data_IF_241515399519
#
_entry.id   IF_241515399519
#
_cell.length_a   1.000
_cell.length_b   1.000
_cell.length_c   1.000
_cell.angle_alpha   90.00
_cell.angle_beta   90.00
_cell.angle_gamma   90.00
#
_symmetry.space_group_name_H-M   'P 1'
#
loop_
_entity.id
_entity.type
_entity.pdbx_description
1 polymer ?
#
# COMPACT_ATOMS: atom_id res chain seq x y z
N UNK A 1 7.47 -9.97 38.73
CA UNK A 1 8.28 -10.87 37.51
C UNK A 1 6.94 -10.22 36.73
N UNK A 2 6.94 -9.70 35.42
CA UNK A 2 6.03 -8.70 34.92
C UNK A 2 6.33 -9.37 33.37
N UNK A 3 5.34 -10.31 33.11
CA UNK A 3 5.81 -10.78 31.41
C UNK A 3 5.34 -9.71 31.26
N UNK A 4 6.21 -9.29 30.16
CA UNK A 4 5.79 -8.70 28.48
C UNK A 4 4.66 -9.04 28.21
N UNK A 5 3.80 -7.91 27.99
CA UNK A 5 2.82 -8.01 27.29
C UNK A 5 3.00 -7.95 25.74
N UNK A 6 3.16 -8.96 25.25
CA UNK A 6 3.12 -9.21 23.69
C UNK A 6 2.61 -8.14 22.67
N UNK A 7 3.36 -7.25 22.58
CA UNK A 7 3.53 -6.19 21.49
C UNK A 7 3.58 -6.99 20.13
N UNK A 8 2.02 -7.65 19.91
CA UNK A 8 2.04 -7.92 18.28
C UNK A 8 1.92 -6.90 17.65
N UNK A 9 2.87 -6.34 16.61
CA UNK A 9 2.80 -4.97 15.77
C UNK A 9 1.62 -5.14 14.75
N UNK A 10 0.99 -3.68 14.95
CA UNK A 10 0.06 -3.74 14.12
C UNK A 10 0.65 -3.19 12.19
N UNK A 11 -0.05 -3.73 11.53
CA UNK A 11 0.26 -3.65 10.35
C UNK A 11 0.51 -1.97 9.92
N UNK A 12 1.79 -1.24 9.81
CA UNK A 12 2.13 -0.12 9.49
C UNK A 12 1.19 0.66 8.07
N UNK A 13 0.85 -0.40 7.80
CA UNK A 13 0.13 0.72 6.17
C UNK A 13 -1.28 0.47 6.82
N UNK A 14 -1.72 -0.67 7.33
CA UNK A 14 -2.96 -0.63 8.27
C UNK A 14 -3.88 0.78 8.55
N UNK A 15 -2.67 1.01 9.77
CA UNK A 15 -2.79 1.30 11.04
C UNK A 15 -2.62 3.36 10.59
N UNK A 16 -1.82 3.68 9.14
CA UNK A 16 -1.83 4.78 8.56
C UNK A 16 -3.26 4.78 7.94
N UNK A 17 -3.40 3.90 7.30
CA UNK A 17 -5.45 3.96 6.53
C UNK A 17 -6.16 4.56 7.67
N UNK A 18 -6.72 3.86 8.91
CA UNK A 18 -6.84 4.07 9.87
C UNK A 18 -6.90 5.46 10.29
N UNK A 19 -5.27 6.15 10.31
CA UNK A 19 -5.40 7.69 10.66
C UNK A 19 -6.39 8.34 9.45
N UNK A 20 -5.54 8.26 8.37
CA UNK A 20 -5.96 8.57 7.43
C UNK A 20 -7.39 9.07 6.88
N UNK A 21 -8.41 8.36 7.59
CA UNK A 21 -9.60 8.18 7.72
C UNK A 21 -10.09 9.22 9.01
N UNK A 22 -9.49 9.05 9.89
CA UNK A 22 -10.10 10.14 10.80
C UNK A 22 -9.85 11.79 10.84
N UNK A 23 -8.08 11.94 10.41
CA UNK A 23 -7.65 13.02 10.09
C UNK A 23 -7.67 13.80 8.62
N UNK A 24 -7.63 12.69 7.56
CA UNK A 24 -7.47 13.41 5.88
C UNK A 24 -8.94 13.89 5.88
N UNK A 25 -9.43 14.69 6.27
CA UNK A 25 -10.85 15.39 6.09
C UNK A 25 -11.35 15.43 4.76
N UNK A 26 -10.91 15.73 3.39
CA UNK A 26 -10.72 15.76 2.49
C UNK A 26 -10.70 14.20 1.38
N UNK A 27 -10.99 13.22 2.21
CA UNK A 27 -11.58 11.57 2.16
C UNK A 27 -12.97 12.02 1.18
N UNK A 28 -13.40 11.07 0.45
CA UNK A 28 -15.03 11.36 -0.20
C UNK A 28 -15.78 10.52 0.93
N UNK A 29 -16.24 11.47 1.53
CA UNK A 29 -17.33 10.99 3.20
C UNK A 29 -16.38 10.23 4.22
N UNK A 30 -15.07 10.82 4.75
CA UNK A 30 -14.42 10.28 5.34
C UNK A 30 -13.49 9.24 4.63
N UNK A 31 -14.24 8.37 3.56
CA UNK A 31 -13.79 6.75 3.45
C UNK A 31 -12.23 7.08 2.55
N UNK A 32 -11.61 6.18 3.23
CA UNK A 32 -9.98 5.66 2.47
C UNK A 32 -10.24 5.32 0.90
N UNK A 33 -9.99 5.92 0.27
CA UNK A 33 -10.22 5.45 -0.92
C UNK A 33 -8.99 4.99 -2.22
N UNK A 34 -9.34 4.24 -2.93
CA UNK A 34 -7.87 3.87 -4.00
C UNK A 34 -7.90 4.23 -5.70
N UNK A 35 -7.50 5.08 -5.81
CA UNK A 35 -7.61 5.39 -7.28
C UNK A 35 -6.63 4.45 -7.74
N UNK A 36 -7.30 3.58 -8.64
CA UNK A 36 -6.92 3.02 -9.86
C UNK A 36 -6.49 3.70 -11.34
N UNK A 37 -5.53 4.19 -11.60
CA UNK A 37 -4.87 4.94 -12.92
C UNK A 37 -4.90 4.06 -14.11
N UNK A 38 -6.20 4.23 -14.52
CA UNK A 38 -6.50 3.21 -16.02
C UNK A 38 -4.85 3.62 -17.43
N UNK A 39 -5.58 2.74 -18.29
CA UNK A 39 -5.03 3.11 -19.66
C UNK A 39 -5.00 3.91 -20.14
N UNK A 40 -5.86 5.40 -19.71
CA UNK A 40 -5.64 6.72 -20.14
C UNK A 40 -4.39 7.80 -19.55
N UNK A 41 -3.67 6.64 -19.12
CA UNK A 41 -2.65 7.17 -17.93
C UNK A 41 -1.16 6.56 -18.09
N UNK A 42 -0.66 6.35 -19.62
CA UNK A 42 0.37 5.51 -19.94
C UNK A 42 1.52 5.99 -19.88
N UNK A 43 1.53 7.39 -19.46
CA UNK A 43 2.91 8.16 -19.31
C UNK A 43 3.20 8.76 -18.31
N UNK A 44 4.67 9.25 -18.04
CA UNK A 44 4.85 9.77 -16.43
C UNK A 44 3.75 11.20 -16.61
N UNK A 45 4.23 11.69 -17.40
CA UNK A 45 3.65 13.11 -17.29
C UNK A 45 1.97 13.10 -16.94
N UNK A 46 1.25 12.25 -17.77
CA UNK A 46 -0.35 12.24 -17.57
C UNK A 46 -0.85 11.91 -15.73
N UNK A 47 0.10 10.33 -15.31
CA UNK A 47 0.06 9.94 -14.20
C UNK A 47 0.17 10.97 -13.60
N UNK A 48 1.66 11.94 -13.68
CA UNK A 48 2.01 12.47 -12.22
C UNK A 48 0.66 13.74 -11.98
N UNK A 49 0.24 14.30 -13.60
CA UNK A 49 -1.03 15.07 -13.32
C UNK A 49 -2.00 14.65 -12.79
N UNK A 50 -2.43 13.58 -12.44
CA UNK A 50 -3.45 12.72 -12.07
C UNK A 50 -3.08 12.65 -10.71
N UNK A 51 -1.88 12.53 -10.00
CA UNK A 51 -1.69 12.08 -8.98
C UNK A 51 -2.10 13.61 -8.21
N UNK A 52 -0.96 14.76 -8.90
CA UNK A 52 -1.74 15.97 -8.15
C UNK A 52 -2.91 16.50 -7.93
N UNK A 53 -3.95 15.98 -9.22
CA UNK A 53 -5.04 16.22 -9.36
C UNK A 53 -5.77 15.65 -7.34
N UNK A 54 -5.96 14.65 -7.95
CA UNK A 54 -6.37 13.71 -6.89
C UNK A 54 -5.72 13.16 -5.84
N UNK A 55 -4.59 13.72 -6.08
CA UNK A 55 -3.47 12.91 -4.33
C UNK A 55 -4.67 13.56 -2.66
N UNK A 56 -5.00 15.04 -3.13
CA UNK A 56 -5.67 15.58 -2.00
C UNK A 56 -7.15 14.55 -1.24
N UNK A 57 -7.74 13.73 -2.36
CA UNK A 57 -8.94 13.30 -1.88
C UNK A 57 -8.50 11.68 -2.45
N UNK A 58 -7.49 11.22 -1.89
CA UNK A 58 -7.68 9.63 -1.60
C UNK A 58 -6.45 9.16 -0.85
N UNK A 59 -6.49 7.92 -0.42
CA UNK A 59 -6.06 7.42 0.26
C UNK A 59 -4.75 6.49 -0.02
N UNK A 60 -4.99 6.21 -1.45
CA UNK A 60 -3.67 5.21 -1.79
C UNK A 60 -4.26 5.43 -3.53
N UNK A 61 -3.20 5.76 -4.27
CA UNK A 61 -2.65 5.58 -5.91
C UNK A 61 -2.37 4.42 -6.11
N UNK A 62 -3.14 3.53 -6.86
CA UNK A 62 -2.67 2.33 -7.40
C UNK A 62 -2.46 2.68 -8.88
N UNK A 63 -0.93 2.23 -9.53
CA UNK A 63 -0.02 2.49 -10.41
C UNK A 63 0.13 0.75 -11.41
N UNK A 64 -0.60 0.99 -12.57
CA UNK A 64 0.35 -0.40 -13.16
C UNK A 64 1.79 -0.08 -13.89
N UNK A 65 2.83 0.41 -13.44
CA UNK A 65 4.03 0.54 -13.58
C UNK A 65 4.21 -0.08 -14.86
N UNK A 66 4.26 -0.69 -15.35
CA UNK A 66 4.53 -2.06 -16.38
C UNK A 66 4.04 -1.35 -17.95
N UNK A 67 3.08 -0.60 -17.56
CA UNK A 67 2.24 -0.13 -19.08
C UNK A 67 2.36 1.65 -19.39
N UNK A 68 2.92 1.83 -18.25
CA UNK A 68 3.93 3.37 -18.28
C UNK A 68 5.23 3.38 -19.05
N UNK A 69 4.78 3.59 -20.26
CA UNK A 69 5.36 3.98 -21.69
C UNK A 69 7.50 4.58 -21.31
N UNK A 70 7.33 5.71 -20.09
CA UNK A 70 8.46 5.97 -19.95
C UNK A 70 9.05 6.22 -18.86
N UNK A 71 8.47 4.68 -17.87
CA UNK A 71 8.49 4.54 -16.36
C UNK A 71 10.30 4.95 -16.42
N UNK A 72 10.71 5.58 -15.03
CA UNK A 72 11.84 5.90 -14.70
C UNK A 72 12.02 6.22 -13.34
N UNK A 73 13.02 6.34 -12.53
CA UNK A 73 13.63 6.93 -11.17
C UNK A 73 12.80 7.90 -10.80
N UNK A 74 13.03 9.40 -12.21
CA UNK A 74 12.70 10.84 -12.11
C UNK A 74 11.35 10.36 -12.08
N UNK A 75 10.18 9.93 -12.45
CA UNK A 75 8.94 9.49 -12.05
C UNK A 75 8.56 9.22 -10.62
N UNK A 76 9.34 8.20 -10.04
CA UNK A 76 9.28 6.81 -8.90
C UNK A 76 9.18 8.29 -7.58
N UNK A 77 10.61 9.42 -8.25
CA UNK A 77 11.07 10.13 -6.96
C UNK A 77 9.89 11.51 -7.23
N UNK A 78 9.07 11.58 -8.38
CA UNK A 78 7.93 12.65 -8.48
C UNK A 78 6.61 11.95 -7.95
N UNK A 79 6.62 10.97 -7.93
CA UNK A 79 5.32 10.22 -7.57
C UNK A 79 5.47 10.22 -5.83
N UNK A 80 7.06 9.87 -4.92
CA UNK A 80 7.00 9.91 -3.76
C UNK A 80 7.09 11.51 -3.44
N UNK A 81 7.43 12.33 -4.20
CA UNK A 81 6.89 13.74 -3.96
C UNK A 81 5.70 14.07 -3.76
N UNK A 82 4.88 13.68 -4.57
CA UNK A 82 3.36 14.11 -4.75
C UNK A 82 2.42 13.47 -3.27
N UNK A 83 3.21 11.55 -3.23
CA UNK A 83 2.67 11.25 -1.98
C UNK A 83 2.88 11.86 -0.72
N UNK A 84 3.83 12.33 -0.62
CA UNK A 84 4.38 12.65 0.82
C UNK A 84 3.65 14.40 0.65
N UNK A 85 3.54 15.26 -0.34
CA UNK A 85 2.93 16.02 -0.54
C UNK A 85 1.60 16.52 -0.42
N UNK A 86 0.25 15.18 -0.71
CA UNK A 86 -0.88 15.05 -0.72
C UNK A 86 -1.08 13.81 0.30
N UNK A 87 -0.38 13.28 1.04
CA UNK A 87 -0.86 12.11 2.20
C UNK A 87 -1.28 11.06 1.83
N UNK A 88 -0.98 10.55 0.84
CA UNK A 88 -1.48 9.10 0.00
C UNK A 88 -0.51 8.24 -0.15
N UNK A 89 -0.78 6.86 -0.41
CA UNK A 89 0.40 5.71 -0.35
C UNK A 89 0.50 4.98 -2.00
N UNK A 90 1.35 4.56 -2.35
CA UNK A 90 1.70 4.32 -3.16
C UNK A 90 1.25 2.57 -3.17
N UNK A 91 0.50 1.98 -4.24
CA UNK A 91 0.57 0.70 -4.63
C UNK A 91 0.58 0.31 -6.01
N UNK A 92 1.60 -0.73 -6.47
CA UNK A 92 1.52 -0.91 -7.76
C UNK A 92 0.54 -1.76 -8.08
N UNK A 93 -0.17 -2.13 -9.24
CA UNK A 93 -1.18 -2.51 -9.52
C UNK A 93 -1.03 -3.41 -10.65
N UNK A 94 -0.16 -3.41 -11.25
CA UNK A 94 0.05 -4.43 -12.51
C UNK A 94 0.59 -6.10 -12.15
N UNK A 95 1.31 -5.93 -11.37
CA UNK A 95 2.35 -7.53 -11.38
C UNK A 95 1.33 -7.74 -10.20
N UNK A 96 1.67 -9.26 -9.95
CA UNK A 96 0.86 -10.39 -8.83
C UNK A 96 2.22 -11.08 -8.91
N UNK A 97 3.12 -10.90 -7.36
CA UNK A 97 4.00 -11.00 -6.92
C UNK A 97 4.32 -12.48 -7.38
N UNK A 98 2.99 -13.44 -6.36
CA UNK A 98 3.11 -14.86 -7.15
C UNK A 98 1.98 -14.82 -7.45
N UNK A 99 2.28 -15.33 -9.08
CA UNK A 99 1.46 -15.74 -10.16
C UNK A 99 0.46 -17.35 -10.21
N UNK A 100 1.55 -17.90 -8.80
CA UNK A 100 0.94 -19.83 -9.15
C UNK A 100 0.12 -19.50 -7.52
N UNK A 101 -1.20 -19.77 -8.40
CA UNK A 101 -2.34 -20.37 -7.41
C UNK A 101 -2.14 -21.69 -6.97
N UNK A 102 -2.21 -21.81 -5.53
CA UNK A 102 -2.61 -22.94 -5.02
C UNK A 102 -1.23 -24.18 -5.05
N UNK A 103 -0.04 -23.74 -5.37
CA UNK A 103 1.42 -24.62 -5.04
C UNK A 103 1.98 -24.15 -4.53
N UNK A 104 2.04 -22.74 -4.02
CA UNK A 104 3.48 -22.57 -2.78
C UNK A 104 3.36 -23.37 -1.57
N UNK A 105 2.52 -23.69 -1.20
CA UNK A 105 1.56 -23.91 0.19
C UNK A 105 1.36 -25.55 -0.02
N UNK A 106 1.37 -26.32 -1.22
CA UNK A 106 0.72 -27.77 -1.10
C UNK A 106 2.24 -28.26 0.05
N UNK A 107 2.01 -29.06 1.06
CA UNK A 107 2.18 -30.39 1.21
C UNK A 107 3.06 -31.42 0.17
N UNK A 108 2.84 -31.65 -0.88
CA UNK A 108 3.06 -32.33 -2.09
C UNK A 108 4.07 -31.63 -3.27
N UNK A 109 3.84 -30.20 -2.74
CA UNK A 109 5.11 -29.56 -3.50
C UNK A 109 6.46 -29.58 -3.81
N UNK A 110 7.25 -30.44 -4.02
CA UNK A 110 8.43 -30.38 -3.69
C UNK A 110 9.12 -28.69 -3.45
N UNK A 111 9.47 -29.10 -1.99
CA UNK A 111 10.55 -27.70 -1.12
C UNK A 111 11.48 -27.32 -1.91
N UNK A 112 12.51 -27.68 -2.69
CA UNK A 112 13.15 -27.09 -3.51
C UNK A 112 12.62 -26.49 -4.73
N UNK A 113 11.79 -27.10 -5.27
CA UNK A 113 11.13 -26.18 -6.26
C UNK A 113 10.29 -25.11 -5.59
N UNK A 114 9.36 -24.96 -4.78
CA UNK A 114 9.24 -23.93 -3.60
C UNK A 114 9.71 -23.08 -3.27
N UNK A 115 11.15 -23.58 -2.66
CA UNK A 115 11.94 -22.70 -2.72
C UNK A 115 12.84 -21.76 -3.31
N UNK A 116 13.24 -22.22 -4.76
CA UNK A 116 13.32 -21.59 -5.84
C UNK A 116 12.78 -20.85 -6.39
N UNK A 117 10.99 -21.09 -6.85
CA UNK A 117 9.90 -19.76 -6.76
C UNK A 117 10.12 -18.96 -5.78
N UNK A 118 10.09 -19.19 -4.54
CA UNK A 118 10.28 -17.96 -3.71
C UNK A 118 11.07 -17.05 -4.19
N UNK A 119 12.55 -17.48 -4.38
CA UNK A 119 13.97 -16.82 -4.60
C UNK A 119 13.34 -15.92 -6.03
N UNK A 120 12.71 -16.59 -7.09
CA UNK A 120 12.56 -15.90 -8.05
C UNK A 120 11.15 -14.75 -7.70
N UNK A 121 10.26 -15.18 -7.17
CA UNK A 121 9.35 -13.94 -6.73
C UNK A 121 10.00 -13.16 -5.87
N UNK A 122 11.32 -13.21 -5.08
CA UNK A 122 11.81 -12.25 -4.28
C UNK A 122 12.55 -11.34 -4.79
N UNK A 123 13.38 -11.83 -6.16
CA UNK A 123 13.86 -11.20 -7.15
C UNK A 123 13.10 -10.48 -7.84
N UNK A 124 12.10 -10.89 -8.22
CA UNK A 124 10.99 -10.50 -8.96
C UNK A 124 9.91 -8.89 -8.50
N UNK A 125 10.25 -8.86 -7.16
CA UNK A 125 9.54 -7.89 -5.94
C UNK A 125 10.85 -7.04 -5.97
N UNK A 126 11.96 -7.55 -5.78
CA UNK A 126 13.16 -6.05 -5.25
C UNK A 126 14.10 -5.75 -6.33
N UNK A 127 14.10 -6.29 -7.50
CA UNK A 127 14.68 -6.20 -9.04
C UNK A 127 14.00 -6.26 -9.78
N UNK A 128 14.52 -6.24 -10.97
CA UNK A 128 13.97 -5.79 -12.36
C UNK A 128 13.80 -4.44 -13.03
N UNK A 129 13.22 -3.83 -14.07
CA UNK A 129 12.83 -2.76 -14.59
C UNK A 129 12.11 -1.73 -13.39
N UNK A 130 11.25 -2.76 -13.04
CA UNK A 130 9.87 -1.80 -11.86
C UNK A 130 10.29 -2.03 -10.35
N UNK A 131 11.45 -2.61 -9.59
CA UNK A 131 11.69 -3.09 -8.36
C UNK A 131 11.48 -2.41 -7.68
N UNK A 132 9.59 -2.88 -7.83
CA UNK A 132 8.71 -2.57 -6.69
C UNK A 132 8.71 -2.32 -5.71
N UNK A 133 9.63 -2.95 -4.49
CA UNK A 133 10.16 -2.98 -3.38
C UNK A 133 10.66 -1.83 -2.69
N UNK A 134 10.99 -1.09 -3.74
CA UNK A 134 12.04 -0.13 -3.57
C UNK A 134 10.80 1.25 -3.17
N UNK A 135 9.72 1.20 -4.12
CA UNK A 135 9.05 3.01 -4.48
C UNK A 135 7.44 2.76 -3.95
N UNK A 136 6.94 1.02 -3.86
CA UNK A 136 5.86 1.13 -3.60
C UNK A 136 5.38 0.84 -2.59
N UNK A 137 4.41 1.02 -1.48
CA UNK A 137 3.84 0.96 0.00
C UNK A 137 3.11 -0.54 -0.50
N UNK A 138 2.61 -0.83 -1.17
CA UNK A 138 2.09 -1.82 -1.38
C UNK A 138 2.30 -2.51 -2.97
N UNK A 139 1.94 -4.27 -2.88
CA UNK A 139 2.18 -4.89 -4.00
C UNK A 139 0.75 -5.98 -3.74
N UNK A 140 0.42 -6.99 -4.62
CA UNK A 140 -0.52 -7.30 -4.64
C UNK A 140 0.09 -9.12 -5.23
N UNK A 141 -0.77 -10.29 -4.44
CA UNK A 141 -0.07 -11.39 -4.30
C UNK A 141 -0.81 -12.49 -4.44
N UNK A 142 -1.03 -13.88 -5.37
CA UNK A 142 -2.05 -14.42 -4.91
C UNK A 142 -1.45 -15.59 -3.93
N UNK A 143 -2.19 -15.83 -2.59
CA UNK A 143 -1.82 -16.71 -1.48
C UNK A 143 -1.17 -18.31 -1.60
N UNK A 144 -0.11 -18.46 -1.09
CA UNK A 144 0.38 -20.14 -0.99
C UNK A 144 -0.45 -21.10 -1.14
N UNK A 145 -1.52 -20.60 -0.53
CA UNK A 145 -2.36 -21.93 0.45
C UNK A 145 -1.70 -23.07 0.63
N UNK A 146 -1.23 -22.41 1.94
CA UNK A 146 -1.19 -23.52 3.23
C UNK A 146 -2.20 -23.37 3.30
N UNK A 147 -2.37 -25.38 3.99
CA UNK A 147 -3.69 -25.34 4.89
C UNK A 147 -3.88 -24.86 6.05
N UNK A 148 -5.05 -24.63 6.50
CA UNK A 148 -5.25 -23.71 7.33
C UNK A 148 -4.91 -24.05 8.54
N UNK A 149 -5.02 -25.29 9.10
CA UNK A 149 -4.10 -25.94 10.11
C UNK A 149 -2.42 -26.02 9.82
N UNK A 150 -1.83 -25.40 9.06
CA UNK A 150 -0.29 -25.46 8.29
C UNK A 150 0.24 -24.29 7.79
N UNK A 151 -0.34 -23.32 8.61
CA UNK A 151 0.26 -22.02 8.08
C UNK A 151 1.63 -21.60 8.20
N UNK A 152 2.09 -22.16 9.25
CA UNK A 152 3.72 -22.05 9.78
C UNK A 152 4.21 -22.83 8.59
N UNK A 153 3.90 -23.69 7.81
CA UNK A 153 4.32 -24.42 6.57
C UNK A 153 4.42 -23.13 5.57
N UNK A 154 3.97 -21.94 5.31
CA UNK A 154 4.47 -21.25 4.17
C UNK A 154 5.75 -20.28 4.57
N UNK A 155 6.26 -20.41 2.95
CA UNK A 155 7.49 -19.63 3.06
C UNK A 155 7.52 -18.79 2.18
N UNK A 156 6.29 -18.09 1.33
CA UNK A 156 6.30 -16.82 0.54
C UNK A 156 6.06 -16.05 1.04
N UNK A 157 4.56 -16.12 2.25
CA UNK A 157 4.51 -14.63 2.71
C UNK A 157 5.98 -13.83 3.83
N UNK A 158 6.34 -14.91 3.93
CA UNK A 158 8.08 -14.82 5.10
C UNK A 158 9.18 -14.32 4.16
N UNK A 159 9.09 -14.98 2.93
CA UNK A 159 10.25 -14.59 2.04
C UNK A 159 9.96 -13.14 1.34
N UNK A 160 8.51 -12.29 0.99
CA UNK A 160 8.09 -11.34 0.92
C UNK A 160 8.42 -10.35 1.72
N UNK A 161 8.11 -10.55 3.20
CA UNK A 161 8.21 -9.96 4.02
C UNK A 161 9.90 -9.36 4.44
N UNK A 162 10.89 -10.64 4.19
CA UNK A 162 12.38 -10.21 4.33
C UNK A 162 12.81 -9.36 3.09
N UNK A 163 12.20 -9.42 1.75
CA UNK A 163 12.46 -9.20 0.60
C UNK A 163 11.96 -7.42 0.75
N UNK A 164 10.90 -7.49 1.03
CA UNK A 164 10.04 -6.03 1.69
C UNK A 164 11.34 -5.22 2.40
N UNK A 165 12.16 -5.81 3.55
CA UNK A 165 12.94 -5.29 4.49
C UNK A 165 14.34 -5.05 3.83
N UNK A 166 14.71 -5.52 3.47
CA UNK A 166 16.07 -5.88 2.55
C UNK A 166 15.89 -4.36 1.14
N UNK A 167 15.36 -4.18 1.15
CA UNK A 167 14.90 -3.54 -0.35
C UNK A 167 14.88 -2.20 0.51
N UNK A 168 13.95 -2.17 1.53
CA UNK A 168 13.82 -0.31 2.31
C UNK A 168 15.30 -0.12 3.06
N UNK A 169 15.83 -1.48 4.16
CA UNK A 169 17.34 -1.27 4.12
C UNK A 169 18.54 -0.65 3.13
N UNK A 170 17.95 -1.02 1.81
CA UNK A 170 18.79 -0.94 1.06
C UNK A 170 18.31 0.57 0.63
N UNK A 171 17.38 1.20 0.32
CA UNK A 171 17.01 2.27 0.02
C UNK A 171 17.20 3.55 1.02
N UNK A 172 17.23 3.20 2.71
CA UNK A 172 17.27 4.20 3.41
C UNK A 172 18.98 4.65 3.36
N UNK A 173 19.84 2.86 3.74
CA UNK A 173 21.62 3.17 3.28
C UNK A 173 21.87 4.30 2.09
N UNK A 174 21.17 4.25 0.61
CA UNK A 174 21.39 5.20 -0.22
C UNK A 174 20.56 6.61 -0.32
N UNK A 175 19.77 6.43 0.66
CA UNK A 175 19.24 8.23 1.33
C UNK A 175 20.16 8.92 2.13
N UNK A 176 20.73 7.87 3.17
CA UNK A 176 21.62 8.54 3.74
C UNK A 176 22.98 8.87 3.70
N UNK A 177 23.16 7.88 2.38
CA UNK A 177 24.71 8.36 1.95
C UNK A 177 24.78 9.71 1.15
N UNK A 178 23.98 9.94 0.15
CA UNK A 178 23.49 10.94 -0.35
C UNK A 178 23.49 12.11 0.04
N UNK A 179 22.59 12.03 1.32
CA UNK A 179 22.90 13.21 2.08
C UNK A 179 24.10 13.85 2.77
N UNK A 180 25.11 12.38 2.99
CA UNK A 180 26.03 12.75 3.26
C UNK A 180 27.40 13.47 2.74
N UNK A 181 27.14 13.09 1.65
CA UNK A 181 27.62 13.71 0.46
C UNK A 181 27.34 15.21 -0.02
N UNK A 182 26.40 15.42 0.09
CA UNK A 182 25.75 16.82 0.07
C UNK A 182 26.43 17.62 1.18
N UNK A 183 25.72 17.10 2.13
CA UNK A 183 26.05 17.42 3.45
C UNK A 183 27.95 18.34 3.17
N UNK A 184 28.78 17.33 3.22
CA UNK A 184 29.96 17.10 2.50
C UNK A 184 30.22 18.06 1.86
N UNK A 185 29.66 18.57 0.83
CA UNK A 185 29.98 19.73 -0.42
C UNK A 185 29.62 21.03 0.34
N UNK A 186 28.80 21.10 1.09
CA UNK A 186 28.19 22.20 1.65
C UNK A 186 29.30 22.76 2.92
N UNK A 187 29.61 21.92 3.75
CA UNK A 187 30.91 21.78 4.56
C UNK A 187 32.35 22.56 3.98
N UNK A 188 32.61 22.30 2.49
CA UNK A 188 33.82 22.61 2.24
C UNK A 188 33.73 23.94 1.65
N UNK A 189 32.76 25.15 1.92
CA UNK A 189 33.19 26.31 1.19
C UNK A 189 32.63 27.28 2.66
N UNK A 190 34.00 27.80 3.23
CA UNK A 190 34.48 29.14 4.22
C UNK A 190 35.57 28.90 4.50
N UNK A 191 36.71 29.36 3.68
CA UNK A 191 37.64 29.90 4.00
C UNK A 191 38.24 31.35 3.25
N UNK A 192 38.12 32.20 4.19
CA UNK A 192 37.92 33.69 3.54
C UNK A 192 39.62 33.66 2.70
N UNK A 193 39.23 34.91 1.26
CA UNK A 193 40.26 34.93 0.64
C UNK A 193 41.88 35.91 1.36
N UNK A 194 42.81 35.59 0.33
CA UNK A 194 43.99 36.45 0.31
C UNK A 194 43.63 36.87 -1.85
N UNK A 195 43.37 38.24 -2.08
CA UNK A 195 43.50 38.76 -3.32
C UNK A 195 44.90 38.75 -3.90
N UNK A 196 44.90 38.63 -5.21
CA UNK A 196 46.12 39.28 -5.83
C UNK A 196 46.14 38.72 -7.41
N UNK A 197 46.13 39.90 -8.22
CA UNK A 197 45.44 39.75 -9.47
C UNK A 197 46.51 39.25 -10.58
N UNK A 198 45.87 37.96 -11.61
CA UNK A 198 46.31 38.73 -13.02
C UNK A 198 45.81 38.01 -14.06
N UNK A 199 45.31 37.95 -15.19
CA UNK A 199 45.14 37.32 -16.77
C UNK A 199 44.89 35.97 -17.47
N UNK A 200 43.68 35.89 -17.74
CA UNK A 200 42.96 35.58 -18.75
C UNK A 200 43.69 34.18 -19.56
N UNK A 201 43.27 33.38 -19.99
CA UNK A 201 42.80 32.83 -21.19
C UNK A 201 41.76 31.42 -21.21
N UNK A 202 40.82 31.08 -21.88
CA UNK A 202 40.26 30.10 -22.63
C UNK A 202 40.61 28.77 -22.24
N UNK A 203 39.37 27.80 -22.45
CA UNK A 203 38.79 26.87 -23.34
C UNK A 203 39.61 25.23 -22.18
N UNK A 204 38.53 24.02 -22.27
CA UNK A 204 39.22 22.71 -22.23
C UNK A 204 38.29 21.82 -21.43
N UNK A 205 37.52 21.03 -21.94
CA UNK A 205 37.22 19.34 -21.51
C UNK A 205 38.65 18.85 -20.73
N UNK A 206 38.11 17.71 -20.34
CA UNK A 206 39.42 16.81 -19.71
C UNK A 206 40.28 16.96 -18.70
N UNK A 207 40.63 16.05 -17.67
CA UNK A 207 41.04 14.75 -17.98
C UNK A 207 40.66 14.10 -16.82
N UNK A 208 40.58 13.05 -15.91
CA UNK A 208 40.78 12.56 -14.99
C UNK A 208 41.93 11.95 -14.90
N UNK A 209 42.89 11.38 -13.64
CA UNK A 209 43.60 10.56 -12.80
C UNK A 209 44.24 10.54 -11.36
N UNK A 210 44.53 9.57 -10.62
CA UNK A 210 44.31 8.80 -9.90
C UNK A 210 45.52 9.01 -8.95
N UNK A 211 45.90 8.69 -7.70
CA UNK A 211 46.78 8.31 -7.21
C UNK A 211 46.96 9.75 -6.20
N UNK A 212 47.24 9.36 -4.87
CA UNK A 212 47.97 8.82 -3.79
C UNK A 212 47.76 8.42 -2.35
N UNK A 213 47.54 7.39 -1.60
CA UNK A 213 47.89 7.09 -0.50
C UNK A 213 48.21 7.76 0.57
N UNK A 214 47.49 8.22 1.80
CA UNK A 214 47.85 8.41 3.28
C UNK A 214 46.51 8.54 3.75
N UNK A 215 46.38 7.04 4.75
CA UNK A 215 46.60 6.66 6.27
C UNK A 215 46.25 7.41 6.81
N UNK A 216 45.54 6.27 8.29
CA UNK A 216 45.12 6.88 9.63
C UNK A 216 43.84 7.76 9.46
N UNK A 217 43.06 7.79 10.45
CA UNK A 217 42.69 7.29 11.79
C UNK A 217 40.84 6.75 11.86
N UNK A 218 40.76 5.49 12.62
CA UNK A 218 39.43 5.41 12.78
C UNK A 218 38.96 5.83 14.25
N UNK A 219 38.03 6.85 14.23
CA UNK A 219 37.19 7.44 15.07
C UNK A 219 35.95 6.55 14.73
N UNK A 220 35.84 5.46 15.83
CA UNK A 220 34.27 4.84 15.73
C UNK A 220 33.35 5.95 16.86
N UNK A 221 32.57 6.88 16.55
CA UNK A 221 31.74 7.75 16.90
C UNK A 221 29.79 6.92 17.08
N UNK A 222 29.75 5.84 18.16
CA UNK A 222 28.56 5.67 18.20
C UNK A 222 27.57 6.67 18.31
N UNK A 223 26.66 7.06 17.76
CA UNK A 223 25.80 7.69 17.92
C UNK A 223 24.32 7.29 17.83
N UNK A 224 23.39 7.45 18.74
CA UNK A 224 22.12 7.12 19.33
C UNK A 224 21.41 7.69 18.26
N UNK A 225 20.99 7.78 17.51
CA UNK A 225 20.01 8.37 16.51
C UNK A 225 18.88 8.26 16.60
N UNK A 226 17.58 8.20 17.19
CA UNK A 226 16.01 8.18 17.05
C UNK A 226 16.01 8.75 15.67
N UNK A 227 15.21 7.79 15.12
CA UNK A 227 14.91 8.19 13.89
C UNK A 227 14.01 8.97 13.33
N UNK A 228 14.60 10.50 13.18
CA UNK A 228 13.42 11.61 12.28
C UNK A 228 14.55 11.35 10.80
N UNK A 229 13.97 10.91 9.88
CA UNK A 229 14.75 11.09 8.58
C UNK A 229 14.48 12.77 7.98
N UNK A 230 15.61 13.33 8.65
CA UNK A 230 16.02 14.38 7.49
C UNK A 230 15.75 14.54 6.42
N UNK A 231 15.10 14.06 5.36
CA UNK A 231 15.67 14.78 3.76
C UNK A 231 15.37 15.97 3.60
N UNK A 232 16.83 16.60 2.65
CA UNK A 232 16.80 18.16 2.61
C UNK A 232 15.70 18.12 1.38
N UNK A 233 14.31 18.61 1.31
CA UNK A 233 13.30 19.05 -0.10
C UNK A 233 12.51 19.73 0.84
N UNK A 234 12.35 21.14 0.30
CA UNK A 234 11.32 22.03 0.79
C UNK A 234 10.60 21.83 2.29
N UNK A 235 10.04 22.79 3.33
CA UNK A 235 9.39 22.66 4.29
C UNK A 235 7.75 22.31 3.99
N UNK A 236 7.39 20.98 3.47
CA UNK A 236 6.36 20.55 3.59
C UNK A 236 5.69 21.18 4.51
N UNK A 237 4.68 21.92 4.59
CA UNK A 237 3.48 22.53 5.68
C UNK A 237 3.26 21.61 5.89
N UNK A 238 2.98 21.35 7.44
CA UNK A 238 1.84 19.87 8.42
C UNK A 238 0.53 20.93 8.27
N UNK A 239 0.20 20.70 6.74
CA UNK A 239 -1.32 20.47 6.73
C UNK A 239 -2.14 19.64 8.14
N UNK A 240 -2.31 20.34 8.69
CA UNK A 240 -3.70 20.04 9.57
C UNK A 240 -4.00 18.28 10.42
N UNK A 241 -2.56 18.46 10.70
CA UNK A 241 -2.37 17.33 11.52
C UNK A 241 -2.41 15.77 10.94
N UNK A 242 -2.58 15.54 9.45
CA UNK A 242 -2.27 14.87 9.04
C UNK A 242 -0.76 13.95 8.42
N UNK A 243 -0.47 12.41 9.20
CA UNK A 243 0.89 12.29 9.30
C UNK A 243 0.94 12.11 7.75
N UNK A 244 2.55 12.10 7.37
CA UNK A 244 2.95 11.51 6.12
C UNK A 244 3.03 10.10 6.18
N UNK A 245 2.83 9.74 5.13
CA UNK A 245 2.99 8.10 4.65
C UNK A 245 4.05 7.86 4.99
N UNK A 246 4.10 6.66 5.58
CA UNK A 246 5.56 5.31 5.77
C UNK A 246 6.23 5.18 4.99
N UNK A 247 7.16 5.74 3.98
CA UNK A 247 7.94 5.67 3.15
C UNK A 247 8.72 4.43 3.41
N UNK A 248 9.24 3.82 4.31
CA UNK A 248 9.76 2.78 4.68
C UNK A 248 9.08 1.34 4.86
N UNK A 249 7.95 1.53 4.94
CA UNK A 249 6.54 0.59 5.16
C UNK A 249 6.62 -0.03 3.80
N UNK A 250 6.36 -1.38 3.67
CA UNK A 250 5.54 -2.01 2.62
C UNK A 250 5.00 -3.08 3.52
N UNK A 251 3.70 -4.02 2.37
CA UNK A 251 2.59 -4.78 2.51
C UNK A 251 2.27 -5.08 1.04
N UNK A 252 1.88 -6.47 1.61
CA UNK A 252 0.74 -7.24 0.55
C UNK A 252 -0.22 -7.35 0.84
N UNK A 253 -1.32 -6.97 -0.07
CA UNK A 253 -2.24 -7.17 -0.16
C UNK A 253 -2.36 -8.90 -1.23
N UNK A 254 -3.12 -10.18 -0.23
CA UNK A 254 -4.03 -10.93 -1.01
C UNK A 254 -5.09 -11.07 -1.90
N UNK A 255 -4.47 -11.83 -3.02
CA UNK A 255 -5.87 -11.92 -3.92
C UNK A 255 -6.95 -12.98 -3.11
N UNK A 256 -7.94 -12.19 -3.40
CA UNK A 256 -9.18 -13.23 -2.53
C UNK A 256 -10.22 -13.48 -3.46
N UNK A 257 -10.32 -14.74 -3.75
CA UNK A 257 -10.82 -14.89 -5.42
C UNK A 257 -12.45 -14.92 -4.88
N UNK A 258 -13.07 -14.73 -5.93
CA UNK A 258 -14.81 -14.74 -5.53
C UNK A 258 -15.19 -15.73 -5.55
N UNK A 259 -16.42 -15.83 -4.56
CA UNK A 259 -17.52 -16.52 -4.40
C UNK A 259 -18.06 -17.19 -4.77
N UNK A 260 -18.20 -16.25 -5.90
CA UNK A 260 -19.24 -17.21 -7.66
C UNK A 260 -18.44 -17.78 -8.82
N UNK A 261 -16.70 -17.45 -8.73
CA UNK A 261 -15.93 -18.34 -9.30
C UNK A 261 -15.72 -19.42 -9.17
N UNK A 262 -15.71 -20.58 -9.85
CA UNK A 262 -15.71 -21.88 -10.16
C UNK A 262 -14.13 -22.47 -10.23
N UNK A 263 -13.46 -21.61 -10.46
CA UNK A 263 -11.47 -21.81 -10.91
C UNK A 263 -11.20 -21.90 -9.48
N UNK A 264 -11.84 -21.67 -8.12
CA UNK A 264 -10.91 -21.21 -6.85
C UNK A 264 -12.15 -22.24 -6.35
N UNK A 265 -11.17 -23.24 -5.11
CA UNK A 265 -12.43 -23.89 -3.99
C UNK A 265 -12.63 -22.76 -3.09
N UNK A 266 -13.55 -23.40 -2.24
CA UNK A 266 -13.78 -22.83 -0.88
C UNK A 266 -12.73 -22.65 0.35
N UNK A 267 -12.17 -24.00 0.28
CA UNK A 267 -10.63 -24.62 0.95
C UNK A 267 -9.39 -23.33 0.62
N UNK A 268 -9.33 -23.14 -0.67
CA UNK A 268 -8.29 -22.02 -1.55
C UNK A 268 -8.97 -20.97 -0.29
N UNK A 269 -9.88 -20.03 -0.94
CA UNK A 269 -10.45 -18.83 -0.29
C UNK A 269 -10.07 -18.72 1.03
N UNK A 270 -10.69 -19.57 2.13
CA UNK A 270 -9.91 -19.97 3.52
C UNK A 270 -9.07 -19.92 4.01
N UNK A 271 -8.31 -20.57 3.25
CA UNK A 271 -6.54 -20.85 3.30
C UNK A 271 -6.15 -19.14 3.03
N UNK A 272 -6.44 -18.60 2.30
CA UNK A 272 -6.17 -16.92 1.82
C UNK A 272 -6.44 -16.36 3.56
N UNK A 273 -7.66 -16.46 4.03
CA UNK A 273 -8.02 -15.96 4.79
C UNK A 273 -7.11 -16.12 5.83
N UNK A 274 -6.93 -17.02 6.31
CA UNK A 274 -6.09 -17.46 7.35
C UNK A 274 -4.38 -17.14 7.23
N UNK A 275 -4.41 -17.42 5.85
CA UNK A 275 -2.55 -16.63 5.73
C UNK A 275 -2.25 -15.39 5.83
N UNK A 276 -3.75 -14.05 5.60
CA UNK A 276 -3.35 -13.13 6.14
C UNK A 276 -3.84 -12.88 7.24
N UNK A 277 -4.65 -13.03 8.08
CA UNK A 277 -4.27 -13.17 9.88
C UNK A 277 -3.35 -13.82 10.43
N UNK A 278 -2.43 -14.89 9.80
CA UNK A 278 -1.82 -15.37 10.54
C UNK A 278 -0.02 -14.56 10.16
N UNK A 279 -0.62 -13.49 8.80
CA UNK A 279 0.72 -12.87 8.84
C UNK A 279 0.39 -11.28 8.59
N UNK A 280 -0.72 -10.87 9.87
CA UNK A 280 -1.40 -9.54 9.85
C UNK A 280 -0.14 -8.60 10.06
N UNK A 281 1.16 -8.74 10.40
CA UNK A 281 1.71 -7.79 10.48
C UNK A 281 2.43 -6.85 9.16
N UNK A 282 2.30 -8.04 8.27
CA UNK A 282 2.77 -7.90 7.20
C UNK A 282 1.80 -7.60 5.48
N UNK A 283 1.18 -8.65 6.05
CA UNK A 283 -0.20 -8.71 4.80
C UNK A 283 -1.66 -7.65 5.13
N UNK A 284 -1.62 -6.94 4.83
CA UNK A 284 -2.67 -5.77 4.48
C UNK A 284 -3.71 -5.81 5.04
N UNK A 285 -4.54 -7.49 3.84
CA UNK A 285 -6.05 -7.69 3.75
C UNK A 285 -6.07 -8.27 2.23
N UNK A 286 -7.35 -7.68 1.71
CA UNK A 286 -7.03 -8.31 0.82
C UNK A 286 -7.83 -8.03 -0.53
N UNK A 287 -7.09 -7.96 -1.70
CA UNK A 287 -8.44 -7.51 -3.11
C UNK A 287 -8.54 -8.21 -3.52
N UNK A 288 -9.61 -7.94 -4.29
CA UNK A 288 -10.79 -8.74 -4.84
C UNK A 288 -11.93 -8.18 -5.76
N UNK A 289 -12.26 -9.12 -6.78
CA UNK A 289 -13.34 -8.64 -8.15
C UNK A 289 -14.40 -8.30 -6.92
N UNK A 290 -14.91 -9.07 -5.92
CA UNK A 290 -16.13 -9.32 -5.36
C UNK A 290 -16.56 -7.86 -5.36
N UNK A 291 -17.88 -7.58 -5.06
CA UNK A 291 -18.24 -6.13 -5.12
C UNK A 291 -18.73 -5.63 -3.32
N UNK A 292 -18.05 -6.04 -2.27
CA UNK A 292 -18.34 -6.06 -1.02
C UNK A 292 -18.54 -4.54 -0.07
N UNK A 293 -17.87 -3.51 -1.23
CA UNK A 293 -17.91 -2.54 -0.95
C UNK A 293 -19.68 -1.76 -1.19
N UNK A 294 -20.27 -2.18 -2.00
CA UNK A 294 -21.44 -2.04 -2.18
C UNK A 294 -22.53 -3.04 -1.94
N UNK A 295 -22.00 -4.35 -1.59
CA UNK A 295 -22.77 -5.27 -1.20
C UNK A 295 -22.39 -5.70 0.39
N UNK A 296 -23.23 -5.56 1.41
CA UNK A 296 -23.18 -5.50 3.17
C UNK A 296 -22.82 -7.09 3.03
N UNK A 297 -21.93 -7.22 3.30
CA UNK A 297 -21.71 -8.77 4.32
C UNK A 297 -20.72 -8.98 5.58
N UNK A 298 -21.59 -7.56 6.87
CA UNK A 298 -20.79 -7.40 7.43
C UNK A 298 -19.92 -7.20 7.82
N UNK A 299 -18.90 -6.92 9.22
CA UNK A 299 -17.95 -6.58 8.89
C UNK A 299 -16.77 -7.79 9.89
N UNK A 300 -17.36 -9.06 9.48
CA UNK A 300 -16.85 -9.77 10.51
C UNK A 300 -15.71 -10.84 9.57
N UNK A 301 -14.77 -11.39 9.61
CA UNK A 301 -13.85 -12.22 8.96
C UNK A 301 -14.50 -13.81 9.17
N UNK A 302 -15.19 -14.14 10.17
CA UNK A 302 -15.88 -15.28 9.77
C UNK A 302 -16.85 -15.60 8.96
N UNK A 303 -17.53 -14.41 8.71
CA UNK A 303 -18.86 -13.77 7.92
C UNK A 303 -18.03 -13.99 6.32
N UNK A 304 -16.75 -13.59 6.10
CA UNK A 304 -15.93 -13.60 4.76
C UNK A 304 -15.62 -15.08 4.42
N UNK A 305 -15.33 -15.62 5.33
CA UNK A 305 -14.59 -17.18 5.34
C UNK A 305 -15.78 -17.82 5.07
N UNK A 306 -16.68 -18.40 6.04
CA UNK A 306 -17.50 -19.04 6.15
C UNK A 306 -19.14 -18.93 5.31
N UNK A 307 -18.94 -18.00 4.94
CA UNK A 307 -20.54 -17.75 4.02
C UNK A 307 -20.43 -17.35 2.61
N UNK A 308 -21.23 -17.70 1.47
CA UNK A 308 -20.76 -17.18 -0.04
C UNK A 308 -21.10 -15.65 -0.19
N UNK A 309 -21.58 -15.19 -1.41
CA UNK A 309 -22.59 -13.51 -1.11
C UNK A 309 -23.68 -13.44 -1.04
N UNK A 310 -24.84 -14.89 -1.29
CA UNK A 310 -25.83 -14.86 -0.76
C UNK A 310 -26.40 -15.23 1.06
N UNK A 311 -24.86 -15.41 1.49
CA UNK A 311 -25.17 -15.95 3.03
C UNK A 311 -25.42 -17.28 3.09
N UNK A 312 -25.73 -17.77 2.19
CA UNK A 312 -25.00 -19.57 1.95
C UNK A 312 -24.08 -20.10 2.78
N UNK A 313 -23.87 -21.36 3.55
CA UNK A 313 -22.61 -21.64 3.86
C UNK A 313 -21.66 -22.43 2.98
N UNK A 314 -20.20 -22.04 2.84
CA UNK A 314 -19.71 -22.57 2.09
C UNK A 314 -18.92 -24.08 2.25
N UNK A 315 -19.29 -24.75 1.51
CA UNK A 315 -18.53 -25.97 1.60
C UNK A 315 -16.92 -25.94 1.43
N UNK A 316 -16.66 -26.56 2.78
CA UNK A 316 -15.01 -25.82 2.69
C UNK A 316 -14.79 -26.88 4.05
N UNK A 317 -13.74 -26.30 5.07
CA UNK A 317 -13.02 -26.60 6.30
C UNK A 317 -14.18 -25.97 7.17
N UNK A 318 -14.60 -27.04 8.33
CA UNK A 318 -15.38 -27.20 9.57
C UNK A 318 -15.51 -25.37 9.97
N UNK A 319 -16.33 -25.02 10.38
CA UNK A 319 -16.87 -23.72 11.35
C UNK A 319 -16.06 -23.97 12.25
N UNK A 320 -16.45 -25.43 13.06
CA UNK A 320 -15.77 -25.44 14.39
C UNK A 320 -13.86 -25.41 13.72
N UNK A 321 -12.98 -25.65 12.87
CA UNK A 321 -11.69 -26.18 12.89
C UNK A 321 -11.25 -24.39 12.18
N UNK A 322 -12.41 -23.72 12.44
CA UNK A 322 -11.61 -22.32 11.52
C UNK A 322 -12.23 -21.23 13.10
N UNK A 323 -12.70 -21.09 14.13
CA UNK A 323 -13.11 -21.30 15.03
C UNK A 323 -11.68 -21.25 16.31
N UNK A 324 -11.39 -22.78 16.32
CA UNK A 324 -10.10 -22.81 16.71
C UNK A 324 -9.09 -22.45 16.51
N UNK A 325 -8.64 -21.97 15.29
CA UNK A 325 -7.79 -21.11 14.53
C UNK A 325 -7.19 -20.22 15.80
N UNK A 326 -5.65 -20.03 16.02
CA UNK A 326 -5.19 -19.21 16.93
C UNK A 326 -5.41 -18.00 16.52
N UNK A 327 -5.25 -17.50 14.80
CA UNK A 327 -5.17 -16.59 14.10
C UNK A 327 -6.69 -15.65 14.38
N UNK A 328 -7.62 -16.30 14.24
CA UNK A 328 -9.25 -15.85 14.30
C UNK A 328 -9.51 -15.13 15.06
N UNK A 329 -9.02 -16.13 16.88
CA UNK A 329 -9.39 -15.66 18.09
C UNK A 329 -8.53 -13.75 18.91
N UNK A 330 -7.91 -13.25 17.86
CA UNK A 330 -7.40 -12.35 18.30
C UNK A 330 -7.58 -10.80 17.57
N UNK A 331 -8.78 -10.46 18.86
CA UNK A 331 -9.91 -9.59 18.78
C UNK A 331 -9.59 -7.85 18.36
N UNK A 332 -7.90 -8.36 18.41
CA UNK A 332 -7.37 -6.44 18.38
C UNK A 332 -6.79 -6.27 16.94
N UNK A 333 -6.84 -7.42 16.06
CA UNK A 333 -6.44 -7.43 14.35
C UNK A 333 -7.34 -6.82 13.53
N UNK A 334 -6.86 -5.71 12.41
CA UNK A 334 -7.92 -5.53 11.82
C UNK A 334 -7.33 -5.83 10.09
N UNK A 335 -7.95 -6.05 8.85
CA UNK A 335 -7.60 -6.72 7.68
C UNK A 335 -8.33 -5.40 6.84
N UNK A 336 -7.39 -4.83 5.22
CA UNK A 336 -8.35 -4.44 4.82
C UNK A 336 -9.17 -4.93 3.94
N UNK A 337 -10.23 -4.88 3.22
CA UNK A 337 -10.97 -5.49 1.77
C UNK A 337 -10.72 -4.12 1.10
N UNK A 338 -10.47 -4.73 -0.19
CA UNK A 338 -9.49 -3.46 -1.32
C UNK A 338 -11.01 -4.40 -2.62
N UNK A 339 -12.29 -3.44 -2.91
CA UNK A 339 -12.63 -4.03 -3.36
C UNK A 339 -13.43 -3.14 -4.69
N UNK A 340 -13.32 -3.23 -6.16
CA UNK A 340 -13.83 -2.44 -7.11
C UNK A 340 -15.00 -1.78 -6.83
N UNK A 341 -15.42 -1.14 -6.91
CA UNK A 341 -16.65 0.02 -7.44
C UNK A 341 -17.06 -0.32 -8.87
N UNK A 342 -18.30 -0.65 -9.06
CA UNK A 342 -19.14 -1.05 -10.65
C UNK A 342 -18.70 0.55 -11.16
N UNK A 343 -17.94 0.63 -12.29
CA UNK A 343 -18.00 1.74 -13.30
C UNK A 343 -19.78 2.37 -13.70
N UNK A 344 -20.45 1.45 -13.63
CA UNK A 344 -21.93 1.49 -13.65
C UNK A 344 -22.59 2.60 -12.29
N UNK A 345 -21.86 2.01 -11.32
CA UNK A 345 -22.49 3.18 -10.03
C UNK A 345 -22.29 4.98 -10.73
N UNK A 346 -21.69 5.59 -11.78
CA UNK A 346 -21.56 6.84 -12.21
C UNK A 346 -22.22 7.02 -13.44
N UNK A 347 -23.37 6.41 -13.51
CA UNK A 347 -24.21 6.27 -14.48
C UNK A 347 -25.08 8.07 -14.00
N UNK A 348 -25.23 9.20 -14.56
CA UNK A 348 -25.68 10.04 -14.08
C UNK A 348 -25.02 11.24 -13.62
N UNK A 349 -23.46 10.89 -13.24
CA UNK A 349 -22.83 11.82 -12.73
C UNK A 349 -22.50 12.99 -14.15
N UNK A 350 -22.50 14.67 -13.06
CA UNK A 350 -23.07 15.57 -13.88
C UNK A 350 -21.79 16.47 -13.02
N UNK A 351 -21.10 17.18 -13.60
CA UNK A 351 -20.24 17.79 -13.14
C UNK A 351 -20.69 19.04 -12.76
N UNK A 352 -20.72 19.33 -11.65
CA UNK A 352 -21.23 20.96 -11.10
C UNK A 352 -19.76 21.84 -10.26
N UNK A 353 -19.75 22.70 -10.84
CA UNK A 353 -18.72 24.04 -10.97
C UNK A 353 -18.41 24.43 -9.77
N UNK A 354 -19.88 24.71 -8.74
CA UNK A 354 -20.12 24.70 -7.49
C UNK A 354 -19.67 23.73 -6.35
N UNK A 355 -19.70 22.66 -6.80
CA UNK A 355 -19.15 21.60 -5.98
C UNK A 355 -17.87 21.58 -4.76
N UNK A 356 -17.91 21.55 -3.33
CA UNK A 356 -17.02 21.68 -2.88
C UNK A 356 -17.00 20.65 -1.96
N UNK A 357 -15.65 19.88 -2.29
CA UNK A 357 -15.59 19.25 -0.62
C UNK A 357 -15.70 19.25 0.60
N UNK A 358 -16.22 18.41 1.92
CA UNK A 358 -16.30 18.88 3.16
C UNK A 358 -14.48 18.34 3.18
N UNK A 359 -14.38 19.84 4.08
CA UNK A 359 -13.16 19.97 4.79
C UNK A 359 -12.04 20.79 4.43
N UNK A 360 -12.81 21.51 3.14
CA UNK A 360 -11.54 22.43 2.70
C UNK A 360 -11.86 23.92 3.24
N UNK A 361 -11.39 24.23 3.63
CA UNK A 361 -10.88 25.61 4.10
C UNK A 361 -10.44 26.99 3.12
N UNK A 362 -11.26 27.44 2.24
CA UNK A 362 -10.78 28.85 1.26
C UNK A 362 -9.77 29.35 1.47
N UNK A 363 -8.08 28.50 1.43
CA UNK A 363 -7.62 29.36 1.42
C UNK A 363 -6.62 29.04 0.00
N UNK A 364 -7.18 31.01 -0.51
CA UNK A 364 -6.80 31.74 -1.15
C UNK A 364 -8.14 31.60 -2.96
N UNK A 365 -8.08 32.02 -3.72
CA UNK A 365 -9.37 32.20 -4.27
C UNK A 365 -9.14 31.41 -5.73
N UNK A 366 -10.08 30.68 -5.65
CA UNK A 366 -10.90 29.76 -6.55
C UNK A 366 -10.12 28.71 -7.16
N UNK A 367 -10.00 27.50 -6.08
CA UNK A 367 -9.58 26.56 -7.05
C UNK A 367 -10.55 25.59 -6.96
N UNK A 368 -11.32 25.73 -8.20
CA UNK A 368 -12.08 24.41 -8.67
C UNK A 368 -12.03 23.10 -8.54
N UNK A 369 -12.48 22.41 -7.61
CA UNK A 369 -12.59 21.13 -7.38
C UNK A 369 -12.66 20.47 -8.98
N UNK A 370 -11.72 19.50 -9.36
CA UNK A 370 -11.33 19.15 -10.44
C UNK A 370 -12.10 17.82 -10.88
N UNK A 371 -12.52 17.75 -12.24
CA UNK A 371 -13.93 16.96 -12.68
C UNK A 371 -13.30 15.61 -12.21
N UNK A 372 -12.02 14.89 -11.77
CA UNK A 372 -11.71 13.55 -11.13
C UNK A 372 -12.13 13.29 -10.14
N UNK A 373 -12.01 14.88 -9.10
CA UNK A 373 -12.56 14.82 -7.70
C UNK A 373 -13.41 14.64 -7.41
N UNK A 374 -14.57 15.32 -8.19
CA UNK A 374 -15.81 14.90 -8.24
C UNK A 374 -16.57 13.59 -8.72
N UNK A 375 -15.91 13.17 -9.64
CA UNK A 375 -15.92 12.04 -9.97
C UNK A 375 -15.55 10.62 -8.62
N UNK A 376 -14.94 11.25 -8.10
CA UNK A 376 -14.63 10.52 -6.83
C UNK A 376 -15.56 10.38 -5.69
N UNK A 377 -15.55 11.46 -5.42
CA UNK A 377 -16.61 11.89 -4.34
C UNK A 377 -18.60 11.42 -4.90
N UNK A 378 -18.58 11.47 -5.89
CA UNK A 378 -19.99 10.97 -6.61
C UNK A 378 -20.29 9.36 -6.28
N UNK A 379 -19.47 8.82 -7.27
CA UNK A 379 -19.31 7.04 -7.20
C UNK A 379 -18.80 6.94 -5.85
N UNK A 380 -18.11 7.17 -5.10
CA UNK A 380 -17.83 6.48 -3.59
C UNK A 380 -19.58 6.66 -3.04
N UNK A 381 -20.19 8.18 -2.88
CA UNK A 381 -21.44 8.31 -2.14
C UNK A 381 -22.40 7.41 -2.80
N UNK A 382 -22.87 7.46 -4.13
CA UNK A 382 -23.55 5.88 -4.70
C UNK A 382 -23.32 4.35 -3.97
N UNK A 383 -21.86 4.38 -3.65
CA UNK A 383 -21.56 2.78 -3.14
C UNK A 383 -21.49 2.97 -1.58
N UNK A 384 -21.65 3.64 -0.95
CA UNK A 384 -22.06 3.93 0.86
C UNK A 384 -23.31 3.98 0.76
N UNK A 385 -24.11 4.86 0.27
CA UNK A 385 -25.83 4.60 0.08
C UNK A 385 -26.35 3.20 -0.39
N UNK A 386 -25.82 2.49 -1.39
CA UNK A 386 -26.16 1.01 -1.76
C UNK A 386 -25.95 0.14 -0.79
N UNK A 387 -24.50 0.23 0.20
CA UNK A 387 -24.22 -0.48 0.76
C UNK A 387 -25.06 -0.48 1.76
N UNK A 388 -25.40 0.95 2.38
CA UNK A 388 -26.33 1.11 3.76
C UNK A 388 -27.70 0.34 3.19
N UNK A 389 -28.07 0.77 2.15
CA UNK A 389 -29.72 0.60 1.46
C UNK A 389 -29.25 -1.39 2.04
N UNK A 390 -28.10 -2.01 1.50
CA UNK A 390 -27.81 -3.44 1.34
C UNK A 390 -28.34 -4.26 3.06
N UNK A 391 -27.36 -3.20 3.51
CA UNK A 391 -27.65 -3.26 5.20
C UNK A 391 -28.59 -3.59 6.08
N UNK A 392 -29.58 -2.26 5.95
CA UNK A 392 -30.75 -2.11 6.25
C UNK A 392 -31.82 -3.31 5.75
N UNK A 393 -31.67 -4.12 4.99
CA UNK A 393 -32.50 -4.73 3.75
C UNK A 393 -32.20 -6.21 4.89
N UNK A 394 -30.53 -6.44 4.82
CA UNK A 394 -30.51 -7.79 5.85
C UNK A 394 -30.76 -7.73 7.33
N UNK A 395 -30.39 -6.75 7.75
CA UNK A 395 -31.53 -6.43 9.02
C UNK A 395 -32.39 -6.48 9.54
N UNK A 396 -33.16 -6.22 8.21
CA UNK A 396 -34.68 -6.45 8.24
C UNK A 396 -35.19 -8.21 8.14
N UNK A 397 -34.07 -8.97 7.56
CA UNK A 397 -34.80 -10.29 7.51
C UNK A 397 -34.07 -10.87 8.94
N UNK A 398 -33.36 -10.76 9.80
CA UNK A 398 -33.89 -10.97 11.21
C UNK A 398 -32.22 -12.06 11.11
N UNK A 399 -30.95 -11.92 9.90
CA UNK A 399 -29.94 -12.47 10.22
C UNK A 399 -28.97 -11.67 10.99
N UNK A 400 -28.54 -12.20 12.55
CA UNK A 400 -27.86 -11.22 13.22
C UNK A 400 -28.12 -11.88 14.53
N UNK A 401 -28.20 -12.47 15.10
CA UNK A 401 -27.64 -13.25 16.72
C UNK A 401 -26.84 -13.70 17.08
N UNK A 402 -25.61 -13.55 17.34
CA UNK A 402 -24.38 -14.43 18.27
C UNK A 402 -23.50 -14.40 17.02
N UNK A 403 -22.46 -13.58 17.44
CA UNK A 403 -21.27 -13.62 16.57
C UNK A 403 -19.99 -14.21 17.48
N UNK A 404 -19.29 -14.96 17.14
CA UNK A 404 -17.71 -15.51 18.08
C UNK A 404 -16.99 -13.86 17.31
N UNK A 405 -16.65 -13.52 18.01
CA UNK A 405 -15.77 -12.00 17.81
C UNK A 405 -14.61 -12.28 16.89
N UNK A 406 -14.27 -12.10 15.61
CA UNK A 406 -13.26 -11.94 14.82
C UNK A 406 -12.27 -10.98 14.91
N UNK A 407 -11.53 -10.69 13.94
CA UNK A 407 -10.65 -9.66 13.52
C UNK A 407 -11.79 -8.81 12.45
N UNK A 408 -11.17 -7.44 13.00
CA UNK A 408 -12.26 -6.38 12.08
C UNK A 408 -12.05 -6.27 10.34
N UNK A 409 -12.56 -6.04 9.87
CA UNK A 409 -12.85 -5.42 8.18
C UNK A 409 -12.89 -4.07 8.49
N UNK A 410 -11.69 -3.28 7.53
CA UNK A 410 -11.88 -2.09 7.03
C UNK A 410 -12.16 -2.51 5.47
N UNK A 411 -13.18 -1.63 4.85
CA UNK A 411 -13.86 -1.89 3.64
C UNK A 411 -12.91 -0.19 2.93
N UNK A 412 -12.56 -0.80 2.02
CA UNK A 412 -11.95 0.50 1.07
C UNK A 412 -12.11 -0.01 -0.36
N UNK A 413 -13.13 0.90 -1.11
CA UNK A 413 -13.23 0.98 -2.44
C UNK A 413 -12.32 1.52 -3.03
N UNK A 414 -12.08 0.58 -4.07
CA UNK A 414 -11.30 1.18 -5.73
C UNK A 414 -11.61 2.02 -6.03
N UNK A 415 -11.39 2.70 -6.96
CA UNK A 415 -12.14 3.59 -7.77
C UNK A 415 -11.44 3.65 -9.13
N UNK A 416 -11.98 2.92 -10.48
CA UNK A 416 -10.87 3.07 -11.57
C UNK A 416 -11.00 4.35 -12.09
N UNK A 417 -9.87 5.12 -12.87
CA UNK A 417 -9.92 6.68 -12.49
C UNK A 417 -9.49 6.77 -14.60
N UNK A 418 -9.70 7.04 -14.79
CA UNK A 418 -9.80 7.28 -16.94
C UNK A 418 -9.58 8.92 -16.99
#
# INVERSE_FOLDING_TARGET
MSTAGDWCPENPILAYLQTLAATKKTLPYGQPVVAHASVNHIDSASLLRLAADIGPYIAVLQIPADVIDDWSSDTIEQLQYLSRKHRFLLWEGSKILNPLVNFMGRADAPLETRQALADLIKKSYTSGPLRTATWSNLATSWAPAAPVDQQENDILIPTLRLAAREAVATTAKIIQTEISAEINNYSSGEELEIITPSTETSNGWKEFSPSNTGSVLRKSSTISVTTESVTPHAHLHADDGVPVPPQLARSVALCLPSTIETAFTPEFRQSTIIAACANSDFVIGFATSEPFFVNHRGNDIFELALFDGNGSAQVGIDAAKLATSPYLNEHRRSLGVFSLISPTLSLGFEFDPTFKPDGITPSGADTETSYTAQYLYYIVRQAIDLREQNRQEREATGSGKGKPAGPNIMHIPVVIIA
#
